data_IF_889215480946
#
_entry.id   IF_889215480946
#
_cell.length_a   1.000
_cell.length_b   1.000
_cell.length_c   1.000
_cell.angle_alpha   90.00
_cell.angle_beta   90.00
_cell.angle_gamma   90.00
#
_symmetry.space_group_name_H-M   'P 1'
#
loop_
_entity.id
_entity.type
_entity.pdbx_description
1 polymer ?
#
# COMPACT_ATOMS: atom_id res chain seq x y z
N UNK A 1 -37.41 1.54 1.92
CA UNK A 1 -36.44 0.96 3.05
C UNK A 1 -35.14 1.55 3.15
N UNK A 2 -34.82 2.21 4.19
CA UNK A 2 -33.20 3.18 4.72
C UNK A 2 -32.51 2.22 4.51
N UNK A 3 -31.10 2.61 4.00
CA UNK A 3 -29.94 1.94 4.56
C UNK A 3 -30.07 2.10 6.00
N UNK A 4 -29.49 0.93 6.63
CA UNK A 4 -29.31 1.19 8.04
C UNK A 4 -28.10 2.35 8.57
N UNK A 5 -28.14 2.88 9.58
CA UNK A 5 -27.43 4.13 9.66
C UNK A 5 -26.24 3.39 9.91
N UNK A 6 -24.97 3.86 9.61
CA UNK A 6 -23.48 3.19 10.51
C UNK A 6 -23.94 3.61 11.79
N UNK A 7 -23.88 2.68 12.67
CA UNK A 7 -23.43 3.11 13.80
C UNK A 7 -21.61 3.06 15.02
N UNK A 8 -21.37 3.91 15.69
CA UNK A 8 -20.06 3.65 16.19
C UNK A 8 -20.00 3.44 17.20
N UNK A 9 -19.79 1.95 17.60
CA UNK A 9 -19.46 1.70 19.12
C UNK A 9 -18.11 1.33 19.75
N UNK A 10 -17.91 1.70 20.67
CA UNK A 10 -16.83 1.02 21.21
C UNK A 10 -16.51 -0.26 21.61
N UNK A 11 -15.34 -0.66 21.04
CA UNK A 11 -15.04 -2.69 21.26
C UNK A 11 -14.36 -2.68 22.35
N UNK A 12 -13.58 -3.48 23.12
CA UNK A 12 -12.61 -3.77 23.79
C UNK A 12 -12.13 -4.94 22.80
N UNK A 13 -10.37 -4.06 22.25
CA UNK A 13 -9.75 -5.17 21.19
C UNK A 13 -8.44 -5.15 21.68
N UNK A 14 -7.71 -6.31 21.02
CA UNK A 14 -6.42 -6.23 21.29
C UNK A 14 -5.65 -5.91 19.98
N UNK A 15 -4.36 -5.29 19.50
CA UNK A 15 -3.54 -5.49 18.36
C UNK A 15 -2.24 -5.52 19.01
N UNK A 16 -1.85 -6.04 17.58
CA UNK A 16 -0.40 -6.71 17.74
C UNK A 16 0.32 -6.47 16.83
N UNK A 17 1.64 -5.86 16.60
CA UNK A 17 2.35 -6.01 15.10
C UNK A 17 3.98 -6.11 15.73
N UNK A 18 4.28 -5.87 13.97
CA UNK A 18 5.88 -5.72 13.78
C UNK A 18 5.99 -5.25 12.78
N UNK A 19 6.77 -4.07 12.79
CA UNK A 19 7.71 -3.51 11.45
C UNK A 19 9.10 -3.96 11.22
N UNK A 20 9.70 -3.92 10.39
CA UNK A 20 10.75 -4.45 9.78
C UNK A 20 11.56 -2.99 9.22
N UNK A 21 12.60 -2.28 9.29
CA UNK A 21 13.29 -1.47 8.25
C UNK A 21 14.68 -1.42 7.83
N UNK A 22 14.96 -1.80 6.72
CA UNK A 22 16.57 -2.30 6.95
C UNK A 22 16.94 -1.74 5.34
N UNK A 23 18.53 -1.77 5.26
CA UNK A 23 19.21 -0.84 4.52
C UNK A 23 20.27 -1.41 3.84
N UNK A 24 21.26 -1.76 2.94
CA UNK A 24 22.56 -2.26 2.70
C UNK A 24 22.81 -2.05 1.66
N UNK A 25 24.11 -1.27 2.03
CA UNK A 25 24.58 -0.81 0.64
C UNK A 25 25.55 -1.78 0.25
N UNK A 26 25.54 -2.21 -1.01
CA UNK A 26 26.32 -3.13 -1.80
C UNK A 26 27.59 -2.38 -2.16
N UNK A 27 27.64 -1.45 -2.52
CA UNK A 27 29.06 -0.40 -3.19
C UNK A 27 28.50 1.21 -2.85
N UNK A 28 29.47 1.94 -3.16
CA UNK A 28 29.18 3.69 -3.21
C UNK A 28 28.34 3.71 -4.38
N UNK A 29 27.79 2.76 -5.24
CA UNK A 29 26.69 3.49 -5.81
C UNK A 29 25.39 2.66 -5.95
N UNK A 30 25.33 1.66 -5.35
CA UNK A 30 23.87 0.41 -5.36
C UNK A 30 23.88 0.09 -3.78
N UNK A 31 22.35 0.20 -3.47
CA UNK A 31 21.91 -0.67 -2.69
C UNK A 31 20.87 -0.70 -2.17
N UNK A 32 20.25 -2.15 -1.41
CA UNK A 32 18.97 -2.37 -1.07
C UNK A 32 18.32 -1.46 -0.03
N UNK A 33 16.90 -1.70 -0.06
CA UNK A 33 15.95 -1.35 1.21
C UNK A 33 15.32 -2.13 1.20
N UNK A 34 14.59 -2.13 2.49
CA UNK A 34 12.88 -2.67 2.41
C UNK A 34 12.47 -2.69 3.80
N UNK A 35 10.95 -2.86 3.76
CA UNK A 35 10.14 -3.07 4.98
C UNK A 35 9.50 -4.21 4.81
N UNK A 36 8.83 -4.40 6.13
CA UNK A 36 8.06 -5.59 6.33
C UNK A 36 7.13 -5.07 7.60
N UNK A 37 6.01 -5.38 6.81
CA UNK A 37 4.93 -4.99 8.08
C UNK A 37 3.68 -6.10 8.25
N UNK A 38 3.68 -6.07 9.70
CA UNK A 38 2.94 -7.10 9.99
C UNK A 38 2.13 -6.70 11.05
N UNK A 39 0.68 -7.09 11.16
CA UNK A 39 -0.26 -6.44 12.31
C UNK A 39 -1.63 -7.37 12.58
N UNK A 40 -2.11 -7.65 13.81
CA UNK A 40 -2.76 -8.38 13.62
C UNK A 40 -4.26 -7.37 15.03
N UNK A 41 -5.53 -7.73 14.94
CA UNK A 41 -6.18 -7.69 15.79
C UNK A 41 -7.57 -8.31 16.09
N UNK A 42 -8.14 -8.63 17.50
CA UNK A 42 -9.09 -9.30 17.65
C UNK A 42 -9.97 -8.67 18.63
N UNK A 43 -11.01 -8.53 18.67
CA UNK A 43 -11.96 -8.27 19.66
C UNK A 43 -12.29 -8.98 20.62
N UNK A 44 -11.99 -8.87 22.24
CA UNK A 44 -11.49 -9.39 22.90
C UNK A 44 -12.84 -9.97 23.64
N UNK A 45 -13.88 -9.32 23.30
CA UNK A 45 -15.94 -9.81 23.77
C UNK A 45 -16.10 -11.28 22.96
N UNK A 46 -16.15 -11.46 21.73
CA UNK A 46 -16.23 -12.29 20.69
C UNK A 46 -15.15 -12.66 19.79
N UNK A 47 -13.79 -12.81 19.80
CA UNK A 47 -13.09 -13.00 19.28
C UNK A 47 -12.65 -13.28 18.07
N UNK A 48 -13.87 -11.97 17.77
CA UNK A 48 -13.82 -11.94 15.86
C UNK A 48 -12.42 -10.81 15.64
N UNK A 49 -11.81 -10.69 14.28
CA UNK A 49 -10.81 -10.24 13.90
C UNK A 49 -11.04 -8.66 13.37
N UNK A 50 -10.76 -8.04 13.76
CA UNK A 50 -10.75 -6.67 14.09
C UNK A 50 -10.97 -6.07 12.07
N UNK A 51 -11.93 -5.00 11.98
CA UNK A 51 -12.09 -4.63 10.66
C UNK A 51 -11.16 -3.95 10.04
N UNK A 52 -11.05 -3.94 8.82
CA UNK A 52 -9.73 -3.45 7.65
C UNK A 52 -8.24 -3.38 8.23
N UNK A 53 -7.84 -4.43 8.61
CA UNK A 53 -6.87 -4.16 9.55
C UNK A 53 -6.31 -4.84 7.88
N UNK A 54 -4.54 -3.69 7.90
CA UNK A 54 -3.85 -3.89 6.58
C UNK A 54 -3.30 -5.86 6.42
N UNK A 55 -3.18 -6.29 5.58
CA UNK A 55 -2.77 -7.55 5.55
C UNK A 55 -0.88 -7.60 5.66
N UNK A 56 -0.34 -8.58 5.80
CA UNK A 56 1.13 -8.86 5.93
C UNK A 56 1.55 -8.42 4.58
N UNK A 57 2.45 -7.13 4.81
CA UNK A 57 3.17 -6.80 3.63
C UNK A 57 4.82 -6.29 3.68
N UNK A 58 5.36 -6.70 2.24
CA UNK A 58 6.90 -6.58 2.56
C UNK A 58 7.35 -5.60 0.99
N UNK A 59 8.26 -4.69 1.18
CA UNK A 59 8.52 -3.99 -0.08
C UNK A 59 10.07 -4.37 0.03
N UNK A 60 11.02 -4.67 -1.43
CA UNK A 60 12.49 -4.39 -1.43
C UNK A 60 12.58 -3.57 -2.88
N UNK A 61 13.56 -2.61 -2.20
CA UNK A 61 13.68 -2.04 -3.09
C UNK A 61 15.38 -1.80 -3.73
N UNK A 62 16.04 -1.98 -5.04
CA UNK A 62 17.00 -1.60 -5.50
C UNK A 62 17.33 -0.32 -6.07
N UNK A 63 18.32 0.34 -5.56
CA UNK A 63 19.00 1.59 -5.94
C UNK A 63 20.16 2.00 -6.40
N UNK A 64 20.13 2.79 -7.81
CA UNK A 64 21.63 2.69 -8.13
C UNK A 64 21.11 4.61 -8.11
N UNK A 65 22.55 5.16 -7.23
CA UNK A 65 22.42 6.16 -7.16
C UNK A 65 23.96 6.61 -7.07
N UNK A 66 23.93 7.85 -8.03
CA UNK A 66 24.97 8.61 -8.40
C UNK A 66 25.16 9.97 -7.52
N UNK A 67 26.18 11.11 -7.98
CA UNK A 67 25.98 12.81 -7.80
C UNK A 67 24.51 13.20 -7.76
N UNK A 68 23.73 12.72 -9.14
CA UNK A 68 23.07 13.45 -9.79
C UNK A 68 21.67 13.09 -10.23
N UNK A 69 22.02 11.22 -10.11
CA UNK A 69 20.98 10.92 -10.51
C UNK A 69 20.77 8.98 -9.53
N UNK A 70 19.33 9.53 -9.60
CA UNK A 70 19.16 8.26 -8.72
C UNK A 70 17.74 7.29 -9.28
N UNK A 71 18.41 5.87 -9.23
CA UNK A 71 17.41 5.31 -10.19
C UNK A 71 16.48 3.93 -9.38
N UNK A 72 15.47 3.84 -8.91
CA UNK A 72 14.94 2.58 -7.70
C UNK A 72 14.23 1.91 -8.62
N UNK A 73 14.27 0.87 -8.46
CA UNK A 73 13.37 -0.56 -8.36
C UNK A 73 12.91 -1.05 -7.21
N UNK A 74 11.51 -1.11 -7.16
CA UNK A 74 10.87 -1.46 -5.90
C UNK A 74 9.73 -1.93 -6.40
N UNK A 75 10.01 -3.67 -5.50
CA UNK A 75 8.91 -5.02 -5.46
C UNK A 75 7.85 -4.34 -4.47
N UNK A 76 6.80 -4.56 -4.30
CA UNK A 76 5.84 -4.58 -3.24
C UNK A 76 5.00 -5.88 -2.87
N UNK A 77 4.99 -6.13 -2.14
CA UNK A 77 3.95 -7.61 -2.07
C UNK A 77 3.13 -7.47 -0.80
N UNK A 78 1.80 -7.71 -1.03
CA UNK A 78 1.00 -8.08 0.13
C UNK A 78 0.14 -9.34 0.07
N UNK A 79 -0.35 -10.03 0.75
CA UNK A 79 -0.85 -11.57 1.61
C UNK A 79 -2.14 -11.20 1.57
N UNK A 80 -2.52 -12.64 1.44
CA UNK A 80 -3.95 -12.66 1.39
C UNK A 80 -4.43 -12.21 2.51
N UNK A 81 -5.38 -11.38 2.55
CA UNK A 81 -6.41 -11.34 4.21
C UNK A 81 -6.81 -12.23 4.42
N UNK A 82 -7.20 -12.55 5.01
CA UNK A 82 -7.86 -14.43 5.44
C UNK A 82 -8.64 -13.59 6.60
N UNK A 83 -8.17 -13.04 7.87
CA UNK A 83 -8.34 -12.78 8.85
C UNK A 83 -9.28 -11.34 8.97
N UNK A 84 -10.08 -11.77 8.32
CA UNK A 84 -11.39 -10.78 8.08
C UNK A 84 -12.30 -10.51 9.39
N UNK A 85 -12.99 -9.67 9.68
CA UNK A 85 -14.36 -9.40 10.50
C UNK A 85 -15.42 -10.36 10.52
N UNK A 86 -15.96 -11.07 10.54
CA UNK A 86 -17.34 -11.60 10.86
C UNK A 86 -18.43 -10.53 10.69
N UNK A 87 -18.16 -10.06 12.04
CA UNK A 87 -19.39 -9.29 12.21
C UNK A 87 -19.61 -8.32 11.45
N UNK A 88 -18.66 -7.38 10.42
CA UNK A 88 -18.77 -6.88 9.45
C UNK A 88 -18.91 -7.08 8.11
N UNK A 89 -19.36 -8.54 8.16
CA UNK A 89 -19.14 -9.24 6.76
C UNK A 89 -18.33 -8.71 5.95
N UNK A 90 -17.05 -8.37 6.73
CA UNK A 90 -16.04 -8.61 5.66
C UNK A 90 -15.39 -9.52 5.00
N UNK A 91 -15.48 -8.95 3.87
CA UNK A 91 -14.74 -10.14 2.90
C UNK A 91 -13.06 -10.23 2.60
N UNK A 92 -12.83 -11.46 2.63
CA UNK A 92 -11.27 -11.86 2.03
C UNK A 92 -10.81 -11.06 1.17
N UNK A 93 -9.62 -10.94 0.48
CA UNK A 93 -9.04 -10.55 -0.63
C UNK A 93 -7.67 -10.79 -0.32
N UNK A 94 -7.42 -11.58 -2.30
CA UNK A 94 -6.25 -12.12 -2.78
C UNK A 94 -5.00 -11.27 -2.62
N UNK A 95 -4.04 -12.07 -2.38
CA UNK A 95 -2.55 -11.77 -2.41
C UNK A 95 -1.87 -10.61 -3.09
N UNK A 96 -1.53 -9.94 -3.60
CA UNK A 96 -1.06 -8.73 -4.86
C UNK A 96 0.79 -8.77 -4.68
N UNK A 97 1.64 -8.48 -5.85
CA UNK A 97 2.75 -8.17 -5.81
C UNK A 97 2.88 -6.59 -6.71
N UNK A 98 3.68 -5.57 -7.04
CA UNK A 98 3.17 -4.51 -8.07
C UNK A 98 4.93 -4.42 -7.92
N UNK A 99 4.99 -3.79 -9.21
CA UNK A 99 7.17 -3.39 -9.43
C UNK A 99 5.99 -1.80 -9.52
N UNK A 100 7.26 -1.01 -9.16
CA UNK A 100 7.01 0.12 -9.39
C UNK A 100 8.68 0.97 -9.70
N UNK A 101 8.42 1.75 -10.42
CA UNK A 101 10.28 2.50 -10.48
C UNK A 101 9.97 4.12 -10.49
N UNK A 102 11.25 4.46 -9.98
CA UNK A 102 11.55 5.85 -9.15
C UNK A 102 13.22 6.75 -10.40
N UNK A 103 12.89 7.52 -10.89
CA UNK A 103 14.28 8.63 -11.02
C UNK A 103 13.92 9.94 -10.24
N UNK A 104 14.90 10.17 -9.82
CA UNK A 104 15.84 11.29 -9.32
C UNK A 104 16.53 12.01 -9.86
N UNK A 105 16.39 13.25 -10.70
CA UNK A 105 17.70 13.71 -11.28
C UNK A 105 17.91 15.18 -10.79
N UNK A 106 19.04 15.29 -10.60
CA UNK A 106 19.50 16.76 -10.13
C UNK A 106 20.54 16.97 -10.99
N UNK A 107 20.40 17.61 -11.83
CA UNK A 107 21.61 18.65 -13.13
C UNK A 107 22.10 19.55 -12.64
N UNK A 108 21.31 20.09 -11.29
CA UNK A 108 22.14 21.38 -10.82
C UNK A 108 21.56 21.29 -9.27
N UNK A 109 22.28 21.82 -7.99
CA UNK A 109 21.64 21.84 -6.80
C UNK A 109 20.04 22.83 -6.60
N UNK A 110 19.92 23.49 -7.77
CA UNK A 110 18.86 24.35 -7.85
C UNK A 110 17.77 23.62 -8.59
N UNK A 111 17.76 22.48 -9.24
CA UNK A 111 16.77 21.69 -9.63
C UNK A 111 16.95 20.40 -9.30
N UNK A 112 15.39 19.76 -8.97
CA UNK A 112 15.48 18.77 -9.29
C UNK A 112 14.04 18.03 -9.82
N UNK A 113 14.42 17.00 -10.46
CA UNK A 113 13.02 16.31 -11.72
C UNK A 113 12.83 15.00 -11.06
N UNK A 114 11.86 14.75 -10.74
CA UNK A 114 11.42 13.24 -10.53
C UNK A 114 10.26 12.98 -11.24
N UNK A 115 10.36 11.35 -11.30
CA UNK A 115 9.40 10.65 -12.60
C UNK A 115 9.53 9.30 -11.71
N UNK A 116 8.55 8.76 -11.82
CA UNK A 116 7.56 7.73 -10.44
C UNK A 116 6.85 6.78 -11.83
N UNK A 117 6.61 5.53 -12.18
CA UNK A 117 5.90 4.65 -12.40
C UNK A 117 5.30 3.66 -11.27
N UNK A 118 3.92 3.95 -11.08
CA UNK A 118 3.52 2.46 -10.02
C UNK A 118 2.93 2.07 -11.20
N UNK A 119 2.66 0.25 -9.95
CA UNK A 119 2.22 -0.28 -11.10
C UNK A 119 2.82 -0.96 -12.65
N UNK A 120 3.98 -0.41 -12.83
CA UNK A 120 4.53 -0.74 -14.16
C UNK A 120 4.02 -1.79 -15.10
N UNK A 121 3.52 -3.04 -14.34
CA UNK A 121 2.83 -3.77 -15.28
C UNK A 121 1.24 -3.81 -15.52
N UNK A 122 0.63 -3.05 -14.70
CA UNK A 122 -0.23 -2.75 -14.95
C UNK A 122 -1.68 -3.79 -14.46
N UNK A 123 -1.10 -4.08 -12.91
CA UNK A 123 -1.61 -5.51 -12.48
C UNK A 123 -2.97 -4.96 -11.59
N UNK A 124 -4.22 -5.55 -11.96
CA UNK A 124 -5.24 -5.54 -11.32
C UNK A 124 -5.67 -6.02 -10.11
N UNK A 125 -5.63 -5.37 -9.43
CA UNK A 125 -5.42 -5.79 -7.24
C UNK A 125 -6.75 -5.39 -6.49
N UNK A 126 -6.41 -5.52 -5.55
CA UNK A 126 -7.52 -5.50 -4.68
C UNK A 126 -7.04 -4.93 -3.23
N UNK A 127 -6.39 -3.83 -3.46
CA UNK A 127 -6.50 -3.09 -1.90
C UNK A 127 -7.22 -3.63 -0.68
N UNK A 128 -7.04 -4.57 0.26
CA UNK A 128 -7.57 -4.75 0.90
C UNK A 128 -8.41 -3.62 1.97
N UNK A 129 -7.55 -2.63 2.35
CA UNK A 129 -8.31 -1.45 3.48
C UNK A 129 -8.89 -0.19 2.63
N UNK A 130 -8.73 -0.01 0.93
CA UNK A 130 -9.55 0.17 -0.21
C UNK A 130 -11.16 0.30 0.45
N UNK A 131 -11.48 -1.27 0.74
CA UNK A 131 -12.45 -1.46 0.69
C UNK A 131 -13.73 -2.18 -0.11
N UNK A 132 -14.99 -1.47 0.09
CA UNK A 132 -16.51 -1.78 -0.61
C UNK A 132 -16.86 -0.58 -1.55
N UNK A 133 -17.32 -0.35 -2.49
CA UNK A 133 -18.05 0.73 -2.97
C UNK A 133 -19.52 0.95 -2.07
N UNK A 134 -19.87 2.28 -1.34
CA UNK A 134 -20.94 2.38 -0.71
C UNK A 134 -21.90 3.52 -1.26
N UNK A 135 -21.35 3.88 -2.83
CA UNK A 135 -21.93 5.24 -3.14
C UNK A 135 -22.67 4.40 -4.24
N UNK A 136 -24.33 4.98 -4.42
CA UNK A 136 -25.25 4.86 -5.64
C UNK A 136 -25.02 5.71 -7.13
N UNK A 137 -24.83 5.05 -8.10
CA UNK A 137 -24.35 5.95 -9.17
C UNK A 137 -23.82 5.55 -9.98
N UNK A 138 -22.38 5.07 -9.40
CA UNK A 138 -21.19 4.90 -9.61
C UNK A 138 -21.49 3.49 -10.93
N UNK A 139 -19.98 3.62 -11.67
CA UNK A 139 -19.69 2.30 -12.69
C UNK A 139 -19.41 0.80 -12.00
N UNK A 140 -18.59 1.24 -10.60
CA UNK A 140 -18.60 0.04 -9.95
C UNK A 140 -20.08 -0.15 -8.78
N UNK A 141 -21.02 -1.03 -8.91
CA UNK A 141 -21.89 -1.71 -7.69
C UNK A 141 -21.77 -1.57 -6.42
N UNK A 142 -22.77 -0.87 -5.78
CA UNK A 142 -22.32 -1.42 -4.21
C UNK A 142 -22.58 -2.58 -4.15
N UNK A 143 -21.31 -2.28 -2.59
CA UNK A 143 -20.88 -4.01 -2.13
C UNK A 143 -19.58 -4.39 -2.56
N UNK A 144 -19.42 -4.13 -3.83
CA UNK A 144 -18.24 -4.63 -4.86
C UNK A 144 -16.87 -3.79 -4.10
N UNK A 145 -15.97 -4.44 -4.19
CA UNK A 145 -14.64 -4.31 -3.55
C UNK A 145 -13.87 -3.14 -4.69
N UNK A 146 -13.39 -1.80 -4.64
CA UNK A 146 -12.82 -1.13 -5.25
C UNK A 146 -11.19 -1.68 -5.55
N UNK A 147 -11.11 -1.50 -6.87
CA UNK A 147 -9.72 -2.07 -6.82
C UNK A 147 -8.70 -0.88 -7.11
N UNK A 148 -7.68 -0.87 -6.64
CA UNK A 148 -6.32 -0.15 -7.15
C UNK A 148 -5.77 0.77 -8.32
N UNK A 149 -5.00 1.27 -8.18
CA UNK A 149 -4.84 2.31 -9.54
C UNK A 149 -3.93 1.33 -10.15
N UNK A 150 -4.73 1.24 -11.43
CA UNK A 150 -4.05 0.90 -12.88
C UNK A 150 -2.62 2.08 -12.78
N UNK A 151 -1.69 1.57 -13.76
CA UNK A 151 -0.92 1.80 -14.05
C UNK A 151 -0.62 3.42 -13.84
N UNK A 152 -0.07 4.34 -13.09
CA UNK A 152 0.03 5.52 -13.01
C UNK A 152 1.20 5.90 -12.82
N UNK A 153 1.59 6.62 -14.58
CA UNK A 153 3.12 7.72 -14.24
C UNK A 153 2.75 9.19 -14.02
N UNK A 154 3.68 9.55 -12.81
CA UNK A 154 3.35 10.63 -12.38
C UNK A 154 5.19 11.42 -12.32
N UNK A 155 5.20 12.94 -12.68
CA UNK A 155 6.66 13.59 -12.61
C UNK A 155 6.57 15.31 -11.57
N UNK A 156 7.38 15.38 -11.14
CA UNK A 156 7.79 16.72 -10.40
C UNK A 156 8.91 17.69 -10.83
N UNK A 157 8.79 18.71 -10.49
CA UNK A 157 10.12 19.67 -11.26
C UNK A 157 10.06 20.73 -9.70
N UNK A 158 11.38 20.53 -9.12
CA UNK A 158 11.43 20.91 -7.89
C UNK A 158 12.10 22.02 -8.43
N UNK A 159 12.33 23.76 -8.32
CA UNK A 159 13.39 24.52 -8.26
C UNK A 159 13.51 25.27 -6.94
N UNK A 160 14.77 25.70 -6.45
CA UNK A 160 15.22 26.44 -5.31
C UNK A 160 16.16 27.69 -6.17
N UNK A 161 15.58 28.79 -5.97
CA UNK A 161 16.12 30.00 -6.26
C UNK A 161 16.66 30.88 -4.80
#
# INVERSE_FOLDING_TARGET
SGSPALEFANVDAEIWGADLAWKLDLNERWYLDGIASYVRGKRRDTADNLYRLAPPNASIGLTRATETLSTTVKVVGYSKQDKVSSFNDEQETPGYGLVNLEVVWKPTDALRIEARLDNAFDKAYQDHVAGINRAGGSAIPVGERLYGAERTLSAGVFWNF
#
